data_IF_994892138047
#
_entry.id   IF_994892138047
#
_cell.length_a   1.000
_cell.length_b   1.000
_cell.length_c   1.000
_cell.angle_alpha   90.00
_cell.angle_beta   90.00
_cell.angle_gamma   90.00
#
_symmetry.space_group_name_H-M   'P 1'
#
loop_
_entity.id
_entity.type
_entity.pdbx_description
1 polymer ?
#
# COMPACT_ATOMS: atom_id res chain seq x y z
N UNK A 1 -56.38 -26.02 60.43
CA UNK A 1 -56.86 -25.89 59.32
C UNK A 1 -55.93 -24.27 58.80
N UNK A 2 -54.79 -24.40 58.17
CA UNK A 2 -54.48 -24.45 56.91
C UNK A 2 -54.06 -22.97 56.30
N UNK A 3 -53.05 -22.32 56.17
CA UNK A 3 -52.96 -21.09 55.74
C UNK A 3 -53.11 -21.35 54.11
N UNK A 4 -53.08 -20.75 53.07
CA UNK A 4 -52.30 -20.11 52.38
C UNK A 4 -51.45 -18.94 52.49
N UNK A 5 -50.21 -18.81 52.19
CA UNK A 5 -49.58 -17.59 51.71
C UNK A 5 -49.77 -16.81 50.29
N UNK A 6 -49.97 -15.63 50.28
CA UNK A 6 -49.93 -14.65 48.93
C UNK A 6 -49.05 -14.85 48.40
N UNK A 7 -48.01 -14.82 47.19
CA UNK A 7 -46.94 -14.47 46.76
C UNK A 7 -47.53 -14.38 44.87
N UNK A 8 -47.34 -13.45 44.35
CA UNK A 8 -46.98 -12.53 42.86
C UNK A 8 -46.55 -11.34 43.45
N UNK A 9 -45.16 -11.56 43.14
CA UNK A 9 -44.44 -11.14 41.82
C UNK A 9 -44.39 -9.87 40.96
N UNK A 10 -43.95 -8.78 41.26
CA UNK A 10 -43.43 -7.96 40.65
C UNK A 10 -42.58 -8.01 38.74
N UNK A 11 -43.00 -7.07 38.00
CA UNK A 11 -42.06 -6.69 36.72
C UNK A 11 -43.01 -6.40 36.01
N UNK A 12 -42.74 -4.98 34.98
CA UNK A 12 -41.92 -4.22 35.00
C UNK A 12 -41.82 -4.03 33.49
N UNK A 13 -42.61 -3.35 32.73
CA UNK A 13 -41.95 -3.61 31.14
C UNK A 13 -41.54 -1.74 30.98
N UNK A 14 -40.42 -2.11 30.65
CA UNK A 14 -39.33 -0.78 30.10
C UNK A 14 -39.70 -1.00 28.60
N UNK A 15 -40.28 -0.62 27.51
CA UNK A 15 -40.45 -0.19 26.24
C UNK A 15 -38.77 -0.06 25.80
N UNK A 16 -37.93 -0.51 25.10
CA UNK A 16 -36.78 -0.52 24.61
C UNK A 16 -36.50 0.08 23.23
N UNK A 17 -36.42 1.16 22.75
CA UNK A 17 -36.73 1.47 21.20
C UNK A 17 -34.89 1.40 21.37
N UNK A 18 -35.30 0.15 19.79
CA UNK A 18 -34.18 -0.40 19.13
C UNK A 18 -33.82 0.74 17.76
N UNK A 19 -32.82 1.34 18.35
CA UNK A 19 -32.17 2.19 17.17
C UNK A 19 -31.06 1.08 16.59
N UNK A 20 -31.73 1.26 15.48
CA UNK A 20 -30.71 0.42 14.31
C UNK A 20 -29.78 0.96 13.74
N UNK A 21 -28.23 1.48 14.23
CA UNK A 21 -27.51 1.86 13.83
C UNK A 21 -27.11 1.67 12.49
N UNK A 22 -27.81 1.66 10.85
CA UNK A 22 -27.01 1.15 9.99
C UNK A 22 -25.97 2.22 9.70
N UNK A 23 -25.05 1.70 9.88
CA UNK A 23 -23.53 2.26 9.74
C UNK A 23 -23.43 1.69 8.18
N UNK A 24 -23.52 2.71 6.88
CA UNK A 24 -22.87 2.92 5.22
C UNK A 24 -21.60 2.78 6.18
N UNK A 25 -20.79 1.93 5.72
CA UNK A 25 -19.74 1.11 5.63
C UNK A 25 -20.00 1.44 3.79
N UNK A 26 -19.49 2.70 3.62
CA UNK A 26 -19.10 3.06 1.64
C UNK A 26 -17.99 2.08 1.43
N UNK A 27 -18.00 1.35 0.80
CA UNK A 27 -17.18 0.74 0.03
C UNK A 27 -16.13 2.00 -0.50
N UNK A 28 -14.82 2.15 0.38
CA UNK A 28 -13.83 3.22 -0.21
C UNK A 28 -13.15 2.20 -1.46
N UNK A 29 -13.43 2.94 -2.45
CA UNK A 29 -13.39 2.86 -3.87
C UNK A 29 -11.89 2.87 -4.25
N UNK A 30 -10.92 2.78 -3.12
CA UNK A 30 -9.76 2.60 -3.70
C UNK A 30 -9.23 2.03 -4.57
N UNK A 31 -8.74 2.12 -5.82
CA UNK A 31 -7.90 1.89 -7.10
C UNK A 31 -6.79 0.62 -6.62
N UNK A 32 -6.74 -0.42 -6.62
CA UNK A 32 -5.88 -1.52 -6.51
C UNK A 32 -4.65 -0.58 -6.67
N UNK A 33 -3.36 -0.97 -5.74
CA UNK A 33 -2.68 -0.97 -5.82
C UNK A 33 -1.64 -1.71 -6.98
N UNK A 34 -0.69 -0.28 -7.51
CA UNK A 34 -0.13 -0.72 -8.84
C UNK A 34 1.91 -0.64 -8.24
N UNK A 35 2.87 -1.70 -8.90
CA UNK A 35 3.85 -1.34 -8.68
C UNK A 35 4.46 -1.63 -9.96
N UNK A 36 5.28 -0.92 -10.40
CA UNK A 36 6.03 -1.08 -11.74
C UNK A 36 7.45 -2.10 -10.97
N UNK A 37 7.05 -2.81 -11.62
CA UNK A 37 8.47 -3.68 -11.87
C UNK A 37 9.17 -3.90 -13.55
N UNK A 38 10.36 -4.66 -13.75
CA UNK A 38 11.12 -4.64 -14.33
C UNK A 38 11.99 -5.90 -14.43
N UNK A 39 12.03 -6.92 -15.63
CA UNK A 39 12.36 -7.94 -15.87
C UNK A 39 13.52 -7.62 -16.58
N UNK A 40 14.60 -6.98 -16.02
CA UNK A 40 16.09 -7.29 -16.55
C UNK A 40 17.07 -7.62 -15.82
N UNK A 41 18.10 -8.17 -16.00
CA UNK A 41 19.65 -8.43 -15.81
C UNK A 41 19.74 -7.05 -15.14
N UNK A 42 19.87 -6.91 -14.22
CA UNK A 42 20.11 -5.41 -13.13
C UNK A 42 22.23 -5.72 -13.08
N UNK A 43 22.41 -4.44 -14.72
CA UNK A 43 23.71 -4.71 -15.06
C UNK A 43 24.47 -3.91 -13.37
N UNK A 44 24.83 -4.50 -12.64
CA UNK A 44 26.11 -3.36 -11.58
C UNK A 44 26.57 -2.34 -12.59
N UNK A 45 26.30 -1.39 -11.79
CA UNK A 45 26.69 -0.24 -11.69
C UNK A 45 25.94 1.23 -11.17
N UNK A 46 24.35 0.77 -11.09
CA UNK A 46 23.65 1.66 -10.41
C UNK A 46 23.60 2.00 -8.97
N UNK A 47 24.98 2.63 -8.55
CA UNK A 47 25.46 2.89 -7.47
C UNK A 47 25.07 3.74 -6.81
N UNK A 48 23.87 4.55 -7.41
CA UNK A 48 22.87 6.20 -6.61
C UNK A 48 22.45 5.25 -5.67
N UNK A 49 22.24 6.37 -4.41
CA UNK A 49 21.42 6.46 -3.07
C UNK A 49 20.45 6.74 -3.65
N UNK A 50 18.88 6.40 -3.65
CA UNK A 50 17.82 7.28 -3.31
C UNK A 50 17.07 6.74 -1.89
N UNK A 51 16.51 8.22 -1.62
CA UNK A 51 15.89 8.23 -0.32
C UNK A 51 14.36 9.00 -0.56
N UNK A 52 13.49 8.63 -0.25
CA UNK A 52 12.29 9.41 -0.21
C UNK A 52 11.03 8.85 0.46
N UNK A 53 9.72 9.22 0.83
CA UNK A 53 8.51 9.02 1.42
C UNK A 53 7.52 8.72 -0.20
N UNK A 54 7.26 6.82 0.70
CA UNK A 54 6.41 6.25 -0.46
C UNK A 54 5.17 6.90 -0.25
N UNK A 55 4.29 7.29 -1.30
CA UNK A 55 2.80 7.42 -1.57
C UNK A 55 1.86 6.89 -3.00
N UNK A 56 0.99 6.86 -3.10
CA UNK A 56 -0.01 6.40 -3.72
C UNK A 56 -1.02 7.16 -4.66
N UNK A 57 -1.17 7.86 -6.08
CA UNK A 57 -1.92 8.98 -6.71
C UNK A 57 -3.22 8.00 -6.71
N UNK A 58 -4.42 8.61 -8.04
CA UNK A 58 -5.34 8.98 -7.75
C UNK A 58 -5.38 7.06 -8.74
N UNK A 59 -4.60 6.98 -9.54
CA UNK A 59 -4.71 5.88 -10.30
C UNK A 59 -4.47 4.26 -9.37
N UNK A 60 -3.75 4.11 -8.12
CA UNK A 60 -3.27 3.69 -7.51
C UNK A 60 -1.68 2.97 -7.76
N UNK A 61 -0.83 3.85 -8.39
CA UNK A 61 0.79 4.38 -8.88
C UNK A 61 1.35 4.61 -7.39
N UNK A 62 1.81 3.50 -7.26
CA UNK A 62 2.96 3.83 -6.47
C UNK A 62 4.00 4.76 -6.73
N UNK A 63 4.49 5.83 -5.98
CA UNK A 63 5.61 7.14 -6.31
C UNK A 63 6.30 6.87 -4.84
N UNK A 64 7.50 8.00 -5.27
CA UNK A 64 8.37 8.25 -4.04
C UNK A 64 8.40 9.17 -4.22
N UNK A 65 8.18 10.50 -3.05
CA UNK A 65 8.79 12.05 -3.27
C UNK A 65 10.19 12.17 -2.16
N UNK A 66 10.92 12.26 -3.52
CA UNK A 66 12.10 12.79 -2.74
C UNK A 66 12.71 14.11 -2.14
N UNK A 67 13.87 14.11 -1.38
CA UNK A 67 14.12 15.72 -0.80
C UNK A 67 13.70 17.10 -1.77
N UNK A 68 13.54 17.73 -1.68
CA UNK A 68 13.17 18.80 -1.96
C UNK A 68 12.02 18.60 -3.09
N UNK A 69 11.00 18.00 -2.61
CA UNK A 69 9.55 17.47 -3.73
C UNK A 69 9.87 16.97 -4.72
N UNK A 70 10.96 16.40 -5.51
CA UNK A 70 10.76 15.94 -6.47
C UNK A 70 9.94 14.01 -6.65
N UNK A 71 8.77 13.91 -7.58
CA UNK A 71 8.52 13.07 -7.84
C UNK A 71 9.15 11.64 -8.09
N UNK A 72 9.47 10.33 -8.11
CA UNK A 72 9.50 9.90 -8.79
C UNK A 72 9.06 8.58 -8.83
N UNK A 73 8.49 7.81 -9.95
CA UNK A 73 8.48 6.13 -10.21
C UNK A 73 9.91 5.59 -9.94
N UNK A 74 9.39 4.77 -8.69
CA UNK A 74 10.50 3.55 -8.63
C UNK A 74 9.82 2.34 -9.34
N UNK A 75 11.05 1.97 -10.31
CA UNK A 75 10.92 0.52 -11.10
C UNK A 75 11.60 -0.59 -10.33
N UNK A 76 10.91 -1.39 -9.28
CA UNK A 76 11.35 -2.19 -9.11
C UNK A 76 12.04 -3.62 -9.69
N UNK A 77 12.56 -4.55 -9.11
CA UNK A 77 12.74 -5.98 -9.77
C UNK A 77 12.02 -6.84 -10.20
N UNK A 78 12.14 -7.64 -10.89
CA UNK A 78 10.69 -8.59 -10.69
C UNK A 78 10.50 -9.65 -9.36
N UNK A 79 9.22 -9.66 -9.39
CA UNK A 79 8.72 -10.48 -7.73
C UNK A 79 8.81 -10.20 -6.53
N UNK A 80 9.14 -8.68 -7.09
CA UNK A 80 8.64 -7.81 -5.74
C UNK A 80 7.36 -7.38 -6.02
N UNK A 81 6.46 -7.18 -4.83
CA UNK A 81 4.84 -7.26 -5.15
C UNK A 81 4.67 -6.28 -3.86
N UNK A 82 3.65 -5.34 -4.28
CA UNK A 82 3.13 -4.47 -3.02
C UNK A 82 1.69 -5.06 -2.14
N UNK A 83 1.30 -5.65 -1.32
CA UNK A 83 -0.01 -5.62 -0.74
C UNK A 83 -0.12 -4.78 0.76
N UNK A 84 -1.83 -4.40 0.47
CA UNK A 84 -2.35 -3.39 1.39
C UNK A 84 -3.81 -2.65 0.61
N UNK A 85 -3.54 -1.05 1.35
CA UNK A 85 -4.30 -0.25 0.66
C UNK A 85 -3.30 1.00 0.50
N UNK A 86 -4.37 2.59 -0.17
CA UNK A 86 -3.84 3.76 -0.25
C UNK A 86 -3.12 4.18 0.85
N UNK A 87 -3.73 3.82 1.67
CA UNK A 87 -3.25 4.67 3.55
C UNK A 87 -2.38 4.15 4.11
N UNK A 88 -2.45 2.75 3.65
CA UNK A 88 -1.23 1.84 4.32
C UNK A 88 -1.07 0.48 3.26
N UNK A 89 0.23 0.54 2.89
CA UNK A 89 0.90 -0.32 2.08
C UNK A 89 2.31 -1.04 2.43
N UNK A 90 2.78 -2.13 1.81
CA UNK A 90 4.42 -3.13 2.17
C UNK A 90 4.29 -3.13 1.01
N UNK A 91 6.03 -3.16 0.35
CA UNK A 91 6.53 -3.50 -0.55
C UNK A 91 7.10 -4.18 -0.24
N UNK A 92 7.37 -5.93 -0.97
CA UNK A 92 7.83 -6.99 -0.47
C UNK A 92 8.50 -7.28 -1.64
N UNK A 93 9.68 -7.77 -0.97
CA UNK A 93 10.64 -8.40 -2.27
C UNK A 93 10.66 -9.90 -2.66
N UNK A 94 10.71 -10.21 -4.17
CA UNK A 94 10.86 -11.61 -4.30
C UNK A 94 10.83 -13.03 -3.01
N UNK A 95 11.48 -12.93 -2.26
CA UNK A 95 11.36 -13.90 -0.73
C UNK A 95 10.39 -13.53 0.00
N UNK A 96 9.28 -12.79 -0.13
CA UNK A 96 7.71 -12.28 0.53
C UNK A 96 8.25 -11.11 1.96
N UNK A 97 9.70 -10.47 1.80
CA UNK A 97 10.13 -10.19 2.71
C UNK A 97 9.79 -8.52 2.85
N UNK A 98 9.09 -7.98 3.91
CA UNK A 98 9.38 -6.21 3.81
C UNK A 98 10.24 -5.35 3.67
N UNK A 99 9.91 -4.59 2.33
CA UNK A 99 11.30 -3.54 2.15
C UNK A 99 11.14 -2.43 2.08
N UNK A 100 10.14 -1.75 2.05
CA UNK A 100 9.37 -0.28 2.74
C UNK A 100 8.11 -0.64 2.66
N UNK A 101 7.40 0.74 3.74
CA UNK A 101 6.45 1.30 4.53
C UNK A 101 5.69 2.63 3.49
N UNK A 102 4.70 2.41 3.28
CA UNK A 102 4.23 3.53 3.19
C UNK A 102 3.97 4.25 4.26
N UNK A 103 3.99 5.41 4.29
CA UNK A 103 4.82 6.94 4.79
C UNK A 103 5.92 6.92 5.66
N UNK A 104 6.85 5.79 5.83
CA UNK A 104 8.17 5.86 6.10
C UNK A 104 9.20 6.19 5.00
N UNK A 105 10.39 6.76 5.10
CA UNK A 105 11.39 7.29 4.01
C UNK A 105 12.06 5.34 3.72
N UNK A 106 11.82 5.41 2.18
CA UNK A 106 12.84 4.45 1.66
C UNK A 106 13.81 5.04 1.35
N UNK A 107 14.64 4.01 1.79
CA UNK A 107 16.12 3.91 1.19
C UNK A 107 16.57 2.75 -0.39
N UNK A 108 16.87 3.19 -0.98
CA UNK A 108 17.16 1.99 -1.95
C UNK A 108 18.42 2.30 -2.92
N UNK A 109 19.24 1.12 -3.37
CA UNK A 109 20.19 1.54 -4.75
C UNK A 109 19.36 1.65 -6.03
N UNK A 110 20.70 2.44 -6.81
CA UNK A 110 19.78 2.17 -8.20
C UNK A 110 20.06 3.20 -8.77
N UNK A 111 19.80 4.26 -9.63
CA UNK A 111 19.97 5.41 -10.86
C UNK A 111 18.96 5.60 -11.75
N UNK A 112 19.03 6.58 -12.05
CA UNK A 112 17.94 7.61 -13.32
C UNK A 112 18.31 7.20 -14.36
N UNK A 113 16.51 7.03 -14.45
CA UNK A 113 16.20 6.28 -16.06
C UNK A 113 15.87 7.49 -17.03
N UNK A 114 16.47 7.54 -18.29
CA UNK A 114 15.78 8.95 -19.01
C UNK A 114 15.94 8.29 -20.52
N UNK A 115 14.25 8.55 -20.69
CA UNK A 115 13.73 8.21 -21.97
C UNK A 115 13.59 6.77 -22.13
N UNK A 116 13.70 5.49 -22.25
CA UNK A 116 13.43 4.32 -21.49
C UNK A 116 12.82 3.38 -22.44
N UNK A 117 13.97 3.25 -23.89
CA UNK A 117 13.87 1.96 -25.17
C UNK A 117 12.99 0.43 -23.90
N UNK A 118 13.14 0.65 -23.26
CA UNK A 118 12.89 -0.88 -21.82
C UNK A 118 11.45 -0.50 -21.42
N UNK A 119 10.50 0.25 -21.56
CA UNK A 119 9.67 0.31 -21.22
C UNK A 119 8.63 -0.51 -21.63
N UNK A 120 9.20 -1.11 -23.18
CA UNK A 120 8.00 -2.51 -23.54
C UNK A 120 8.03 -3.41 -22.25
N UNK A 121 9.47 -3.81 -21.39
CA UNK A 121 9.41 -4.67 -20.66
C UNK A 121 9.07 -4.28 -19.30
N UNK A 122 8.48 -3.24 -18.78
CA UNK A 122 7.92 -2.77 -17.62
C UNK A 122 6.47 -3.27 -17.27
N UNK A 123 6.17 -3.70 -16.20
CA UNK A 123 4.84 -3.91 -15.75
C UNK A 123 4.02 -2.82 -15.61
N UNK A 124 2.90 -2.30 -15.85
CA UNK A 124 1.94 -1.21 -15.20
C UNK A 124 2.70 0.76 -15.88
N UNK A 125 2.67 -0.24 -17.01
CA UNK A 125 3.41 1.11 -18.36
C UNK A 125 3.10 2.54 -17.91
N UNK A 126 1.24 2.55 -17.53
CA UNK A 126 0.76 3.88 -17.31
C UNK A 126 1.32 4.65 -15.77
N UNK A 127 1.80 3.45 -14.89
CA UNK A 127 2.38 4.65 -13.48
C UNK A 127 3.79 4.26 -13.83
N UNK A 128 4.68 4.18 -14.90
CA UNK A 128 5.96 4.81 -15.50
C UNK A 128 5.80 5.69 -16.28
N UNK A 129 5.81 7.00 -15.38
CA UNK A 129 5.75 8.96 -15.97
C UNK A 129 6.32 9.22 -14.86
N UNK A 130 6.82 10.45 -15.17
CA UNK A 130 7.66 11.66 -14.54
C UNK A 130 9.38 10.70 -15.03
N UNK A 131 9.77 11.39 -13.39
CA UNK A 131 10.93 10.55 -13.63
C UNK A 131 11.15 9.31 -12.61
N UNK A 132 12.12 8.21 -13.60
CA UNK A 132 12.35 7.25 -13.25
C UNK A 132 13.22 6.78 -12.30
N UNK A 133 13.31 6.08 -11.20
CA UNK A 133 14.42 4.85 -10.61
C UNK A 133 14.36 4.14 -10.66
N UNK A 134 15.56 3.31 -11.49
CA UNK A 134 15.26 2.03 -11.19
C UNK A 134 16.09 1.40 -10.07
N UNK A 135 15.24 0.53 -9.36
CA UNK A 135 15.64 -0.17 -7.85
C UNK A 135 17.10 -1.21 -8.23
N UNK A 136 18.03 -1.06 -7.43
CA UNK A 136 18.72 -2.50 -7.89
C UNK A 136 18.78 -3.49 -6.40
N UNK A 137 18.98 -4.17 -6.34
CA UNK A 137 18.64 -5.36 -5.69
C UNK A 137 19.89 -5.30 -4.90
N UNK A 138 20.19 -5.43 -3.87
CA UNK A 138 20.88 -5.20 -2.80
C UNK A 138 21.72 -6.80 -2.85
N UNK A 139 23.26 -6.54 -3.14
CA UNK A 139 23.85 -7.80 -3.06
C UNK A 139 23.52 -8.29 -1.64
N UNK A 140 23.14 -9.20 -1.27
CA UNK A 140 23.46 -10.13 -0.18
C UNK A 140 24.75 -10.50 0.64
#
# INVERSE_FOLDING_TARGET
MKAPSLKVVTLGSILSLATVLSACASPSSSSPLRLVTVDMPQEHGMDARFEGTLGVDGNGCIHATGPGEPVYTLVWPQGYTVQGDSESFEILDAGKNVVARSGSIVVVGGGLVHDDPLKDHWTERDCANGRLWLVAEEAR
#
